data_IF_138840839262
#
_entry.id   IF_138840839262
#
_cell.length_a   1.000
_cell.length_b   1.000
_cell.length_c   1.000
_cell.angle_alpha   90.00
_cell.angle_beta   90.00
_cell.angle_gamma   90.00
#
_symmetry.space_group_name_H-M   'P 1'
#
loop_
_entity.id
_entity.type
_entity.pdbx_description
1 polymer ?
#
# COMPACT_ATOMS: atom_id res chain seq x y z
N UNK A 1 -38.30 11.98 -0.89
CA UNK A 1 -36.87 12.73 -0.89
C UNK A 1 -36.55 12.07 -2.10
N UNK A 2 -36.26 12.78 -3.25
CA UNK A 2 -35.54 12.44 -4.10
C UNK A 2 -33.81 12.06 -4.04
N UNK A 3 -33.62 10.51 -4.60
CA UNK A 3 -32.27 10.31 -4.46
C UNK A 3 -31.88 10.77 -6.08
N UNK A 4 -31.09 11.52 -5.89
CA UNK A 4 -30.20 11.59 -7.03
C UNK A 4 -29.03 10.93 -7.70
N UNK A 5 -29.81 9.58 -8.86
CA UNK A 5 -28.94 8.81 -9.01
C UNK A 5 -27.54 9.35 -9.62
N UNK A 6 -26.33 8.62 -9.39
CA UNK A 6 -24.74 9.23 -10.08
C UNK A 6 -24.89 8.50 -11.29
N UNK A 7 -24.61 9.68 -12.16
CA UNK A 7 -24.77 9.74 -13.60
C UNK A 7 -23.55 8.53 -14.27
N UNK A 8 -23.82 7.97 -15.42
CA UNK A 8 -23.23 6.81 -15.43
C UNK A 8 -21.74 7.49 -16.29
N UNK A 9 -20.73 6.60 -15.48
CA UNK A 9 -19.26 6.46 -16.27
C UNK A 9 -18.93 7.57 -17.29
N UNK A 10 -18.93 8.65 -16.81
CA UNK A 10 -17.77 9.33 -18.30
C UNK A 10 -16.52 8.61 -17.77
N UNK A 11 -16.98 7.99 -19.48
CA UNK A 11 -15.11 7.61 -19.84
C UNK A 11 -14.59 8.60 -20.13
N UNK A 12 -13.54 8.80 -19.90
CA UNK A 12 -12.69 9.89 -19.75
C UNK A 12 -11.53 9.44 -21.10
N UNK A 13 -11.65 10.15 -22.13
CA UNK A 13 -11.26 9.85 -23.48
C UNK A 13 -10.01 8.78 -22.99
N UNK A 14 -9.83 7.96 -24.36
CA UNK A 14 -8.55 7.16 -24.01
C UNK A 14 -7.07 8.00 -24.01
N UNK A 15 -5.83 8.10 -24.03
CA UNK A 15 -4.61 8.68 -24.38
C UNK A 15 -4.51 8.67 -26.07
N UNK A 16 -5.12 7.87 -26.69
CA UNK A 16 -4.57 8.03 -28.27
C UNK A 16 -5.49 9.24 -29.20
N UNK A 17 -6.19 10.10 -28.47
CA UNK A 17 -7.10 11.32 -28.90
C UNK A 17 -6.56 12.27 -28.71
N UNK A 18 -5.33 12.88 -27.82
CA UNK A 18 -4.67 14.22 -27.38
C UNK A 18 -3.31 14.66 -28.11
N UNK A 19 -3.63 15.76 -28.76
CA UNK A 19 -2.48 15.97 -29.42
C UNK A 19 -1.05 15.80 -28.60
N UNK A 20 -0.05 16.18 -28.70
CA UNK A 20 1.28 15.71 -28.04
C UNK A 20 1.95 17.52 -26.87
N UNK A 21 1.29 18.52 -27.91
CA UNK A 21 1.18 19.68 -26.71
C UNK A 21 0.15 19.73 -26.00
N UNK A 22 -0.50 19.01 -26.04
CA UNK A 22 -1.77 19.50 -24.54
C UNK A 22 -1.28 18.33 -23.75
N UNK A 23 -0.27 17.50 -23.53
CA UNK A 23 0.49 16.71 -22.61
C UNK A 23 0.81 17.76 -21.49
N UNK A 24 0.64 17.38 -20.25
CA UNK A 24 1.12 17.92 -18.95
C UNK A 24 2.33 18.18 -18.89
N UNK A 25 3.01 19.25 -18.91
CA UNK A 25 4.10 19.41 -17.95
C UNK A 25 4.66 18.11 -17.09
N UNK A 26 5.09 17.40 -16.95
CA UNK A 26 5.34 16.17 -15.83
C UNK A 26 4.99 14.97 -15.81
N UNK A 27 5.22 13.68 -15.54
CA UNK A 27 4.80 12.73 -15.32
C UNK A 27 3.74 12.54 -13.67
N UNK A 28 2.87 11.90 -14.21
CA UNK A 28 1.45 11.86 -13.08
C UNK A 28 2.74 11.42 -11.87
N UNK A 29 2.41 12.05 -10.48
CA UNK A 29 2.25 12.02 -9.19
C UNK A 29 1.83 10.54 -8.86
N UNK A 30 2.37 9.71 -8.24
CA UNK A 30 1.78 8.36 -7.37
C UNK A 30 0.96 8.57 -6.45
N UNK A 31 -0.17 8.27 -6.15
CA UNK A 31 -1.13 8.55 -5.05
C UNK A 31 -0.41 8.61 -3.50
N UNK A 32 0.41 7.72 -3.56
CA UNK A 32 1.22 7.21 -2.45
C UNK A 32 2.10 8.73 -1.90
N UNK A 33 2.48 9.13 -3.03
CA UNK A 33 3.33 10.27 -3.04
C UNK A 33 2.47 11.88 -2.60
N UNK A 34 1.46 11.71 -3.52
CA UNK A 34 0.48 12.73 -2.64
C UNK A 34 0.11 13.32 -1.44
N UNK A 35 0.77 14.36 -0.94
CA UNK A 35 0.25 14.90 0.24
C UNK A 35 -0.45 16.20 0.23
N UNK A 36 -1.45 16.05 0.46
CA UNK A 36 -2.27 17.87 0.95
C UNK A 36 -1.56 18.17 2.38
N UNK A 37 -1.17 19.70 2.00
CA UNK A 37 -0.72 20.30 3.18
C UNK A 37 -1.49 21.42 3.47
N UNK A 38 -2.37 22.36 4.00
CA UNK A 38 -3.01 23.57 4.47
C UNK A 38 -2.16 24.67 3.95
N UNK A 39 -0.93 24.55 3.68
CA UNK A 39 0.02 25.83 2.87
C UNK A 39 0.01 25.19 1.46
N UNK A 40 0.05 24.05 0.93
CA UNK A 40 -0.21 23.83 -0.51
C UNK A 40 -1.38 22.68 -0.62
N UNK A 41 -2.27 23.31 -1.76
CA UNK A 41 -3.37 22.82 -1.89
C UNK A 41 -2.89 21.53 -3.00
N UNK A 42 -3.37 20.94 -3.33
CA UNK A 42 -3.62 19.56 -4.21
C UNK A 42 -3.81 20.41 -5.34
N UNK A 43 -3.22 20.80 -7.09
CA UNK A 43 -3.86 21.02 -8.00
C UNK A 43 -3.53 19.88 -9.07
N UNK A 44 -4.28 19.87 -9.96
CA UNK A 44 -4.72 19.23 -11.16
C UNK A 44 -3.39 19.52 -12.20
N UNK A 45 -2.35 18.76 -12.41
CA UNK A 45 -1.69 19.08 -13.64
C UNK A 45 -1.97 19.48 -14.95
N UNK A 46 -1.42 20.69 -15.78
CA UNK A 46 -1.72 21.44 -16.61
C UNK A 46 -0.85 21.43 -17.99
N UNK A 47 -1.88 21.55 -18.85
CA UNK A 47 -0.92 21.47 -20.23
C UNK A 47 0.06 22.27 -20.45
N UNK A 48 1.27 22.71 -21.15
CA UNK A 48 1.99 23.38 -21.43
C UNK A 48 1.48 24.97 -21.69
N UNK A 49 0.55 24.88 -22.60
CA UNK A 49 -0.78 25.57 -22.93
C UNK A 49 -1.70 26.19 -22.16
N UNK A 50 -1.38 25.40 -20.56
CA UNK A 50 -2.92 25.77 -19.71
C UNK A 50 -4.30 25.54 -20.09
N UNK A 51 -4.33 24.71 -21.03
CA UNK A 51 -5.97 24.81 -21.89
C UNK A 51 -6.49 23.19 -21.28
N UNK A 52 -5.64 22.53 -21.29
CA UNK A 52 -6.12 21.02 -20.50
C UNK A 52 -5.91 20.76 -19.05
N UNK A 53 -6.59 20.69 -18.26
CA UNK A 53 -6.40 19.93 -17.02
C UNK A 53 -6.66 18.66 -16.88
N UNK A 54 -5.30 17.80 -16.50
CA UNK A 54 -5.21 16.21 -16.12
C UNK A 54 -5.06 16.13 -14.71
N UNK A 55 -5.51 14.34 -14.44
CA UNK A 55 -5.39 14.06 -13.17
C UNK A 55 -3.79 14.16 -12.95
N UNK A 56 -3.61 14.38 -11.48
CA UNK A 56 -2.57 14.56 -10.99
C UNK A 56 -1.79 13.07 -10.48
N UNK A 57 -2.78 12.20 -11.08
CA UNK A 57 -1.93 10.58 -10.41
C UNK A 57 -2.08 9.89 -12.11
N UNK A 58 -2.56 10.34 -12.44
CA UNK A 58 -2.75 9.67 -14.10
C UNK A 58 -3.23 10.46 -15.30
N UNK A 59 -2.79 9.93 -16.67
CA UNK A 59 -2.68 10.97 -17.78
C UNK A 59 -4.40 10.75 -17.86
N UNK A 60 -5.40 10.88 -16.90
CA UNK A 60 -6.62 11.16 -17.25
C UNK A 60 -7.01 12.45 -17.43
N UNK A 61 -7.76 12.81 -18.42
CA UNK A 61 -8.00 14.47 -18.89
C UNK A 61 -9.59 15.06 -17.95
N UNK A 62 -9.50 15.94 -17.24
CA UNK A 62 -9.86 16.85 -16.17
C UNK A 62 -10.91 17.26 -16.73
N UNK A 63 -12.33 17.84 -16.46
CA UNK A 63 -12.61 18.98 -16.77
C UNK A 63 -12.38 20.58 -16.77
N UNK A 64 -12.30 21.23 -17.37
CA UNK A 64 -11.76 22.75 -17.69
C UNK A 64 -12.14 23.29 -16.00
N UNK A 65 -13.44 23.61 -15.87
CA UNK A 65 -14.09 23.79 -14.83
C UNK A 65 -13.89 23.36 -13.32
N UNK A 66 -13.70 21.96 -13.91
CA UNK A 66 -13.40 21.57 -12.62
C UNK A 66 -12.74 21.79 -11.15
N UNK A 67 -12.65 21.99 -10.43
CA UNK A 67 -11.47 21.53 -9.23
C UNK A 67 -10.98 21.16 -8.19
N UNK A 68 -11.53 19.54 -8.96
CA UNK A 68 -11.01 18.41 -8.18
C UNK A 68 -9.44 18.37 -8.99
N UNK A 69 -8.50 17.71 -8.43
CA UNK A 69 -7.26 17.55 -8.84
C UNK A 69 -7.18 16.03 -9.32
N UNK A 70 -8.10 15.17 -9.52
CA UNK A 70 -8.10 14.06 -9.67
C UNK A 70 -9.70 13.39 -10.19
N UNK A 71 -9.05 12.74 -11.09
CA UNK A 71 -10.04 11.99 -11.72
C UNK A 71 -11.30 10.82 -10.72
N UNK A 72 -12.12 10.84 -11.45
CA UNK A 72 -13.37 10.02 -10.10
C UNK A 72 -12.56 8.42 -9.86
N UNK A 73 -11.67 8.00 -10.42
CA UNK A 73 -11.24 6.92 -10.34
C UNK A 73 -9.76 6.98 -9.19
N UNK A 74 -8.92 7.94 -9.24
CA UNK A 74 -7.70 8.41 -8.33
C UNK A 74 -8.43 9.00 -7.19
N UNK A 75 -9.34 9.99 -7.24
CA UNK A 75 -10.18 10.59 -6.05
C UNK A 75 -10.60 9.12 -4.99
N UNK A 76 -11.38 8.43 -5.42
CA UNK A 76 -12.01 7.32 -4.64
C UNK A 76 -10.76 6.20 -3.52
N UNK A 77 -9.54 6.27 -4.69
CA UNK A 77 -8.33 5.83 -3.89
C UNK A 77 -7.22 6.66 -2.76
N UNK A 78 -7.70 7.76 -3.30
CA UNK A 78 -7.00 8.87 -2.78
C UNK A 78 -7.45 8.89 -0.93
N UNK A 79 -9.00 8.67 -1.26
CA UNK A 79 -9.54 9.05 0.10
C UNK A 79 -9.70 7.68 0.53
N UNK A 80 -9.50 6.56 0.35
CA UNK A 80 -9.32 5.13 0.64
C UNK A 80 -7.67 5.65 1.35
N UNK A 81 -6.51 6.04 0.70
CA UNK A 81 -5.50 5.80 1.38
C UNK A 81 -5.50 7.15 2.54
N UNK A 82 -6.05 8.44 2.45
CA UNK A 82 -6.53 9.13 3.54
C UNK A 82 -6.80 8.71 4.60
N UNK A 83 -7.95 8.17 4.42
CA UNK A 83 -8.62 6.87 6.02
C UNK A 83 -7.44 6.47 6.36
N UNK A 84 -6.79 6.13 5.77
CA UNK A 84 -6.18 4.71 6.25
C UNK A 84 -4.73 5.44 6.84
N UNK A 85 -3.83 6.48 6.37
CA UNK A 85 -3.25 7.54 7.25
C UNK A 85 -4.06 7.68 8.29
N UNK A 86 -4.98 8.57 8.22
CA UNK A 86 -5.40 8.89 9.46
C UNK A 86 -5.99 8.40 10.60
N UNK A 87 -5.75 7.02 9.96
CA UNK A 87 -6.22 5.32 11.06
C UNK A 87 -4.85 4.95 11.76
N UNK A 88 -3.51 5.33 11.13
CA UNK A 88 -2.28 5.08 11.28
C UNK A 88 -1.77 5.92 11.71
N UNK A 89 -2.46 7.29 11.66
CA UNK A 89 -2.26 8.39 12.34
C UNK A 89 -2.69 8.64 14.20
N UNK A 90 -3.54 7.70 13.80
CA UNK A 90 -4.23 7.86 15.26
C UNK A 90 -4.17 6.69 16.22
N UNK A 91 -2.97 5.91 15.60
CA UNK A 91 -2.62 4.63 16.56
C UNK A 91 -1.17 5.16 16.67
N UNK A 92 -0.26 5.90 17.40
CA UNK A 92 0.90 6.21 17.81
C UNK A 92 1.82 5.38 18.33
N UNK A 93 1.05 4.19 19.26
CA UNK A 93 1.94 3.54 20.09
C UNK A 93 2.29 2.48 19.22
N UNK A 94 2.18 1.63 17.95
CA UNK A 94 2.77 0.57 17.54
C UNK A 94 3.31 0.80 15.56
N UNK A 95 4.40 1.10 15.50
CA UNK A 95 5.03 1.02 14.11
C UNK A 95 5.59 -0.25 14.42
N UNK A 96 5.32 -1.86 14.41
CA UNK A 96 5.20 -2.66 13.89
C UNK A 96 4.47 -2.79 12.77
N UNK A 97 5.37 -2.74 11.59
CA UNK A 97 4.44 -2.96 10.26
C UNK A 97 3.91 -3.85 10.31
N UNK A 98 2.69 -4.21 9.79
CA UNK A 98 1.89 -5.10 9.37
C UNK A 98 3.06 -6.43 8.72
N UNK A 99 3.87 -6.19 7.81
CA UNK A 99 4.95 -6.49 7.01
C UNK A 99 5.63 -7.79 7.80
N UNK A 100 5.86 -6.85 9.46
CA UNK A 100 6.66 -7.71 10.71
C UNK A 100 6.03 -8.68 11.49
N UNK A 101 4.55 -8.15 11.57
CA UNK A 101 3.72 -9.09 12.39
C UNK A 101 3.50 -10.15 11.88
N UNK A 102 3.43 -10.41 10.01
CA UNK A 102 3.07 -11.24 9.24
C UNK A 102 4.58 -12.13 9.02
N UNK A 103 5.53 -11.57 9.13
CA UNK A 103 6.83 -12.30 9.34
C UNK A 103 7.27 -13.04 10.48
N UNK A 104 6.47 -12.46 11.97
CA UNK A 104 7.02 -13.33 13.06
C UNK A 104 5.90 -14.22 13.49
N UNK A 105 4.40 -14.50 12.49
CA UNK A 105 3.85 -15.36 11.97
C UNK A 105 4.36 -16.48 11.29
N UNK A 106 5.07 -16.09 10.25
CA UNK A 106 5.60 -16.90 9.32
C UNK A 106 6.28 -17.83 9.82
N UNK A 107 7.18 -17.36 11.23
CA UNK A 107 8.48 -17.80 11.34
C UNK A 107 7.93 -18.80 12.42
N UNK A 108 6.96 -18.60 13.43
CA UNK A 108 6.34 -19.26 14.36
C UNK A 108 5.61 -20.22 13.87
N UNK A 109 4.69 -20.41 12.61
CA UNK A 109 3.99 -21.39 11.99
C UNK A 109 5.48 -22.38 11.31
N UNK A 110 6.18 -22.20 11.03
CA UNK A 110 7.67 -22.85 10.59
C UNK A 110 8.29 -23.48 11.88
N UNK A 111 8.49 -22.70 12.91
CA UNK A 111 9.07 -23.75 14.14
C UNK A 111 7.65 -24.73 14.64
N UNK A 112 6.06 -24.23 14.40
CA UNK A 112 5.47 -25.39 14.92
C UNK A 112 5.55 -26.18 14.21
N UNK A 113 5.59 -26.01 12.48
CA UNK A 113 5.97 -27.50 11.68
C UNK A 113 7.54 -28.20 12.24
N UNK A 114 8.48 -27.42 12.85
CA UNK A 114 9.52 -28.22 12.65
C UNK A 114 9.03 -28.95 14.52
N UNK A 115 8.60 -28.89 15.20
CA UNK A 115 8.54 -29.33 16.49
C UNK A 115 7.67 -30.60 16.00
N UNK A 116 6.57 -30.78 15.20
CA UNK A 116 6.08 -31.82 14.69
C UNK A 116 6.90 -32.75 13.58
N UNK A 117 7.62 -32.01 13.18
CA UNK A 117 8.65 -33.50 12.38
C UNK A 117 9.50 -34.10 13.49
N UNK A 118 9.90 -33.28 14.40
CA UNK A 118 10.43 -33.88 15.64
C UNK A 118 10.09 -34.63 16.61
N UNK A 119 8.82 -34.65 16.55
CA UNK A 119 8.09 -35.51 17.53
C UNK A 119 7.63 -36.30 16.43
N UNK A 120 7.26 -36.82 15.30
CA UNK A 120 7.51 -37.58 14.44
C UNK A 120 8.52 -38.29 14.00
N UNK A 121 10.01 -37.87 14.18
CA UNK A 121 10.99 -38.42 13.72
C UNK A 121 11.74 -39.06 15.42
N UNK A 122 11.09 -38.66 16.47
CA UNK A 122 11.05 -39.26 17.57
C UNK A 122 10.41 -40.63 17.91
N UNK A 123 9.00 -40.62 17.61
CA UNK A 123 8.07 -41.67 17.73
C UNK A 123 8.30 -42.84 17.10
N UNK A 124 8.93 -42.54 15.38
CA UNK A 124 9.25 -43.03 14.14
C UNK A 124 10.35 -44.12 14.53
N UNK A 125 11.81 -43.37 15.17
CA UNK A 125 13.27 -43.79 14.86
C UNK A 125 13.86 -43.17 13.79
N UNK A 126 13.27 -41.73 13.57
CA UNK A 126 14.09 -41.17 12.13
C UNK A 126 15.48 -40.14 12.75
N UNK A 127 15.63 -39.13 11.64
CA UNK A 127 17.41 -38.75 12.49
C UNK A 127 16.63 -37.66 13.09
N UNK A 128 16.79 -37.56 14.35
CA UNK A 128 16.67 -36.67 15.54
C UNK A 128 17.60 -35.66 15.20
N UNK A 129 18.51 -35.73 14.84
CA UNK A 129 20.02 -34.61 15.44
C UNK A 129 19.32 -33.72 14.36
N UNK A 130 19.20 -34.45 12.83
CA UNK A 130 18.87 -33.46 11.70
C UNK A 130 17.67 -32.70 12.17
N UNK A 131 16.76 -33.13 12.61
CA UNK A 131 15.40 -32.07 13.11
C UNK A 131 15.86 -31.51 13.69
N UNK A 132 16.49 -32.15 15.10
CA UNK A 132 16.94 -30.73 16.17
C UNK A 132 17.93 -29.63 15.83
N UNK A 133 18.59 -30.18 15.07
CA UNK A 133 19.37 -28.72 14.63
C UNK A 133 18.38 -27.46 13.53
N UNK A 134 17.59 -28.23 12.84
CA UNK A 134 16.13 -27.52 12.23
C UNK A 134 15.79 -26.79 13.10
N UNK A 135 14.98 -27.37 14.08
CA UNK A 135 14.33 -26.36 14.46
C UNK A 135 15.17 -25.56 15.54
N UNK A 136 16.47 -25.69 16.02
CA UNK A 136 16.76 -24.74 16.79
C UNK A 136 17.21 -24.06 15.75
N UNK A 137 17.97 -23.68 14.80
CA UNK A 137 18.28 -22.60 13.98
C UNK A 137 16.83 -21.66 13.79
N UNK A 138 16.00 -22.39 13.36
CA UNK A 138 14.60 -21.43 13.23
C UNK A 138 14.08 -20.89 14.79
N UNK A 139 14.11 -21.44 15.81
CA UNK A 139 14.17 -20.57 16.94
C UNK A 139 14.75 -19.37 17.55
N UNK A 140 16.14 -19.69 17.03
CA UNK A 140 17.23 -18.72 16.92
C UNK A 140 16.95 -17.67 16.11
N UNK A 141 16.27 -17.95 14.89
CA UNK A 141 16.25 -16.36 13.74
C UNK A 141 14.83 -15.83 14.45
N UNK A 142 13.69 -16.91 14.89
CA UNK A 142 12.90 -16.35 15.51
C UNK A 142 12.45 -15.01 16.66
N UNK A 143 13.90 -15.78 17.82
CA UNK A 143 14.15 -14.54 18.87
C UNK A 143 14.81 -13.86 18.68
N UNK A 144 16.06 -13.94 17.73
CA UNK A 144 17.01 -12.50 17.08
C UNK A 144 15.70 -11.26 16.08
N UNK A 145 14.95 -11.85 15.33
CA UNK A 145 13.86 -11.35 14.84
C UNK A 145 12.82 -10.57 15.73
N UNK A 146 12.71 -11.02 16.93
CA UNK A 146 11.58 -10.22 17.93
C UNK A 146 12.86 -9.25 18.81
N UNK A 147 14.20 -9.93 18.86
CA UNK A 147 14.98 -9.04 19.87
C UNK A 147 15.40 -7.53 18.84
N UNK A 148 15.59 -8.03 17.60
CA UNK A 148 15.58 -6.84 17.22
C UNK A 148 14.90 -5.47 16.15
N UNK A 149 13.27 -5.97 16.96
CA UNK A 149 12.06 -5.48 16.76
C UNK A 149 11.47 -5.05 17.42
N UNK A 150 11.61 -5.44 18.96
CA UNK A 150 11.20 -5.09 20.05
C UNK A 150 12.12 -5.44 20.80
N UNK A 151 13.09 -3.96 21.11
CA UNK A 151 14.16 -4.08 22.09
C UNK A 151 13.62 -4.18 23.64
N UNK A 152 12.43 -3.99 23.77
CA UNK A 152 12.00 -3.84 25.44
C UNK A 152 11.14 -4.90 26.03
N UNK A 153 11.05 -6.23 25.34
CA UNK A 153 11.08 -7.55 25.90
C UNK A 153 12.06 -8.07 26.40
#
# INVERSE_FOLDING_TARGET
MRFDRPEPNKRYPRLDAVHPEDRPVGFPTPLEQVRSSPDRPLAARLSRNRGTRWCLSCDTVLPSNGQSPFCDSCRRRYRALEQRRRRDAARPDVPISKNHLRRVHDYADKVVADLGNLTVAYNTGGDLRREMDATMLDMKMLVKYLRDYFPRV
#
